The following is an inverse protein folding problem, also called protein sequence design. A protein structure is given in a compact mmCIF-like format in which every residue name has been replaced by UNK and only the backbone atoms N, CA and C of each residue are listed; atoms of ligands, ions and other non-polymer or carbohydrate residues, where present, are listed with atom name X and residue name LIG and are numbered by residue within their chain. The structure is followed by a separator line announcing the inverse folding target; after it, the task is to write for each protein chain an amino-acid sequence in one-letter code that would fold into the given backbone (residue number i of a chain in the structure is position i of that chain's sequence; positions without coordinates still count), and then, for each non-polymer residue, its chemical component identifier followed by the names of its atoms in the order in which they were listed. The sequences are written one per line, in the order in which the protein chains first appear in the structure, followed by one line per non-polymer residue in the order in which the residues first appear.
data_IF_502310021831
#
_entry.id   IF_502310021831
#
_cell.length_a   1.000
_cell.length_b   1.000
_cell.length_c   1.000
_cell.angle_alpha   90.00
_cell.angle_beta   90.00
_cell.angle_gamma   90.00
#
_symmetry.space_group_name_H-M   'P 1'
#
loop_
_entity.id
_entity.type
_entity.pdbx_description
1 polymer ?
#
# COMPACT_ATOMS: atom_id res chain seq x y z
N UNK A 1 -18.51 -34.72 -9.94
CA UNK A 1 -18.06 -33.91 -9.54
C UNK A 1 -18.51 -33.84 -9.09
N UNK A 2 -18.24 -33.68 -9.18
CA UNK A 2 -17.90 -32.32 -8.70
C UNK A 2 -17.98 -31.95 -7.78
N UNK A 3 -17.07 -32.12 -7.89
CA UNK A 3 -16.70 -31.25 -7.55
C UNK A 3 -16.52 -30.32 -7.01
N UNK A 4 -16.90 -30.73 -7.40
CA UNK A 4 -17.08 -29.65 -6.69
C UNK A 4 -17.26 -28.98 -6.27
N UNK A 5 -17.08 -30.45 -5.90
CA UNK A 5 -17.04 -29.74 -5.52
C UNK A 5 -16.82 -29.08 -5.05
N UNK A 6 -16.46 -29.55 -4.62
CA UNK A 6 -16.46 -29.15 -4.13
C UNK A 6 -16.08 -28.90 -3.68
N UNK A 7 -15.68 -28.43 -3.66
CA UNK A 7 -15.54 -27.59 -3.20
C UNK A 7 -15.79 -27.13 -2.18
N UNK A 8 -16.42 -27.48 -2.45
CA UNK A 8 -16.65 -26.85 -1.95
C UNK A 8 -16.84 -26.75 -1.00
N UNK A 9 -17.12 -26.81 -0.95
CA UNK A 9 -17.70 -26.84 -0.02
C UNK A 9 -16.76 -25.99 0.92
N UNK A 10 -16.20 -25.74 1.03
CA UNK A 10 -15.78 -25.28 2.19
C UNK A 10 -16.29 -25.18 1.94
N UNK A 11 -16.47 -25.26 2.41
CA UNK A 11 -16.83 -24.20 2.53
C UNK A 11 -17.16 -24.68 3.43
N UNK A 12 -17.02 -24.58 3.31
CA UNK A 12 -17.88 -24.21 4.74
C UNK A 12 -18.09 -23.89 5.25
N UNK A 13 -17.69 -23.11 5.24
CA UNK A 13 -17.81 -21.91 6.16
C UNK A 13 -16.96 -21.81 7.24
N UNK A 14 -16.92 -22.39 8.28
CA UNK A 14 -16.26 -22.23 9.14
C UNK A 14 -14.48 -22.18 9.05
N UNK A 15 -13.51 -22.77 7.97
CA UNK A 15 -12.77 -23.18 7.69
C UNK A 15 -12.14 -22.10 6.92
N UNK A 16 -13.00 -20.95 6.42
CA UNK A 16 -12.38 -19.95 5.75
C UNK A 16 -11.25 -18.97 6.51
N UNK A 17 -10.06 -18.06 6.25
CA UNK A 17 -9.26 -17.88 6.57
C UNK A 17 -10.10 -16.43 7.03
N UNK A 18 -9.32 -15.93 7.94
CA UNK A 18 -9.78 -14.50 8.66
C UNK A 18 -9.52 -13.31 7.18
N UNK A 19 -10.25 -12.77 6.79
CA UNK A 19 -10.00 -11.89 5.58
C UNK A 19 -8.58 -10.83 6.17
N UNK A 20 -7.66 -10.61 5.95
CA UNK A 20 -7.09 -9.09 6.27
C UNK A 20 -7.71 -8.04 6.41
N UNK A 21 -7.45 -7.49 7.27
CA UNK A 21 -7.94 -5.85 7.40
C UNK A 21 -6.88 -4.71 7.01
N UNK A 22 -7.76 -3.71 5.77
CA UNK A 22 -6.70 -3.01 5.43
C UNK A 22 -6.73 -2.07 6.57
N UNK A 23 -5.60 -1.61 6.76
CA UNK A 23 -5.53 -0.47 7.25
C UNK A 23 -4.37 0.46 6.60
N UNK A 24 -4.28 0.63 5.71
CA UNK A 24 -2.98 1.03 5.04
C UNK A 24 -2.44 0.61 3.78
N UNK A 25 -2.23 1.43 2.77
CA UNK A 25 -1.97 1.24 1.54
C UNK A 25 -0.41 1.36 1.49
N UNK A 26 0.64 0.20 0.97
CA UNK A 26 1.75 0.45 0.75
C UNK A 26 2.05 0.71 -1.13
N UNK A 27 2.77 2.00 -1.31
CA UNK A 27 2.79 2.62 -2.40
C UNK A 27 4.24 2.57 -2.83
N UNK A 28 4.59 2.26 -3.82
CA UNK A 28 6.02 1.88 -4.32
C UNK A 28 5.64 3.43 -5.31
N UNK A 29 6.50 4.29 -5.69
CA UNK A 29 6.86 5.41 -6.84
C UNK A 29 8.44 5.30 -7.11
N UNK A 30 8.33 4.86 -8.76
CA UNK A 30 9.36 4.97 -9.38
C UNK A 30 9.59 5.53 -10.68
N UNK A 31 10.68 5.91 -10.71
CA UNK A 31 10.82 6.70 -12.17
C UNK A 31 10.80 5.82 -13.33
N UNK A 32 9.77 6.18 -14.34
CA UNK A 32 9.60 5.08 -15.52
C UNK A 32 11.02 4.76 -16.44
N UNK A 33 11.12 3.84 -17.11
CA UNK A 33 11.88 3.98 -18.03
C UNK A 33 12.47 5.11 -18.96
N UNK A 34 13.50 5.59 -18.82
CA UNK A 34 14.10 6.72 -19.70
C UNK A 34 13.65 8.00 -19.17
N UNK A 35 13.23 8.02 -18.46
CA UNK A 35 13.02 9.27 -17.33
C UNK A 35 14.34 10.02 -16.48
N UNK A 36 15.16 11.05 -16.98
CA UNK A 36 15.94 11.60 -15.97
C UNK A 36 15.77 12.08 -14.61
N UNK A 37 16.97 11.98 -13.64
CA UNK A 37 16.80 12.68 -12.85
C UNK A 37 16.42 14.50 -12.55
N UNK A 38 17.13 14.66 -13.88
CA UNK A 38 16.89 16.05 -13.83
C UNK A 38 15.02 16.21 -14.35
N UNK A 39 14.61 15.29 -14.46
CA UNK A 39 13.42 15.77 -14.84
C UNK A 39 12.56 15.53 -13.97
N UNK A 40 12.79 14.50 -12.85
CA UNK A 40 12.42 14.60 -11.48
C UNK A 40 12.49 15.47 -10.66
N UNK A 41 13.67 16.10 -10.43
CA UNK A 41 14.11 17.11 -9.39
C UNK A 41 13.60 18.72 -9.99
N UNK A 42 13.15 18.88 -11.94
CA UNK A 42 12.26 19.78 -12.16
C UNK A 42 10.32 19.65 -11.46
N UNK A 43 10.04 18.92 -10.81
CA UNK A 43 8.92 19.11 -10.50
C UNK A 43 8.72 18.99 -8.95
N UNK A 44 10.15 18.29 -8.16
CA UNK A 44 10.23 18.34 -7.10
C UNK A 44 9.91 19.01 -5.66
N UNK A 45 10.34 20.10 -5.59
CA UNK A 45 9.40 21.26 -5.26
C UNK A 45 8.26 21.35 -5.23
N UNK A 46 7.63 20.90 -6.27
CA UNK A 46 6.33 21.13 -5.94
C UNK A 46 5.38 19.85 -5.62
N UNK A 47 5.83 18.48 -5.60
CA UNK A 47 5.45 17.63 -5.19
C UNK A 47 5.81 17.79 -3.40
N UNK A 48 6.40 18.15 -2.99
CA UNK A 48 7.42 18.31 -1.89
C UNK A 48 6.37 19.28 -1.21
N UNK A 49 5.64 20.26 -1.60
CA UNK A 49 4.49 21.14 -1.74
C UNK A 49 2.91 20.28 -1.27
N UNK A 50 2.97 19.15 -2.08
CA UNK A 50 1.83 18.41 -2.42
C UNK A 50 2.20 17.89 -0.83
N UNK A 51 3.16 16.63 -0.86
CA UNK A 51 3.08 15.62 -0.15
C UNK A 51 3.41 16.30 1.64
N UNK A 52 4.07 17.10 1.84
CA UNK A 52 3.98 18.06 3.15
C UNK A 52 2.85 17.76 3.70
N UNK A 53 1.71 18.08 3.12
CA UNK A 53 0.46 18.52 3.91
C UNK A 53 -0.36 17.59 4.27
N UNK A 54 0.16 16.36 3.66
CA UNK A 54 -0.64 15.00 3.46
C UNK A 54 0.37 14.05 4.62
N UNK A 55 1.24 14.22 4.69
CA UNK A 55 1.89 13.99 6.01
C UNK A 55 1.75 14.36 7.32
N UNK A 56 1.58 15.89 7.08
CA UNK A 56 1.12 16.20 8.62
C UNK A 56 -0.30 16.15 8.84
N UNK A 57 -1.15 15.91 7.43
CA UNK A 57 -3.10 15.34 7.41
C UNK A 57 -2.95 14.15 8.20
N UNK A 58 -1.64 13.39 8.52
CA UNK A 58 -1.97 11.62 8.55
C UNK A 58 -2.72 10.57 7.49
N UNK A 59 -2.53 11.56 6.20
CA UNK A 59 -3.05 10.77 5.56
C UNK A 59 -1.32 9.69 4.18
N UNK A 60 -0.37 10.36 4.77
CA UNK A 60 0.84 9.73 4.74
C UNK A 60 0.93 9.37 5.79
N UNK A 61 1.32 8.04 6.59
CA UNK A 61 1.52 7.52 7.82
C UNK A 61 3.16 7.34 7.77
N UNK A 62 3.83 6.52 6.79
CA UNK A 62 5.14 7.14 6.83
C UNK A 62 5.36 7.23 5.18
N UNK A 63 6.85 7.51 5.36
CA UNK A 63 7.80 7.90 3.89
C UNK A 63 9.10 7.50 3.84
N UNK A 64 9.49 7.25 2.53
CA UNK A 64 11.09 6.83 2.72
C UNK A 64 11.67 7.12 1.38
N UNK A 65 13.04 6.92 1.23
CA UNK A 65 13.42 7.10 0.12
C UNK A 65 13.97 5.69 0.17
N UNK A 66 13.79 4.97 -1.34
CA UNK A 66 14.15 3.37 -1.81
C UNK A 66 15.46 3.60 -0.71
N UNK A 67 15.98 2.61 -0.54
CA UNK A 67 17.54 2.05 -0.26
C UNK A 67 18.96 1.85 -1.52
N UNK A 68 18.17 1.68 -2.59
CA UNK A 68 18.40 1.75 -3.91
C UNK A 68 18.29 3.30 -4.83
N UNK A 69 18.23 4.19 -4.08
CA UNK A 69 17.75 4.98 -4.43
C UNK A 69 16.82 5.68 -6.03
N UNK A 70 16.37 4.47 -5.86
CA UNK A 70 15.45 4.22 -7.14
C UNK A 70 14.07 4.88 -6.86
N UNK A 71 13.72 5.76 -6.03
CA UNK A 71 12.17 6.19 -5.83
C UNK A 71 11.85 6.00 -4.06
N UNK A 72 10.80 6.32 -3.87
CA UNK A 72 10.05 6.37 -2.52
C UNK A 72 9.18 5.20 -2.65
N UNK A 73 8.72 5.06 -0.89
CA UNK A 73 7.67 4.37 -0.53
C UNK A 73 6.83 5.14 0.64
N UNK A 74 5.53 5.01 0.50
CA UNK A 74 4.52 5.68 1.14
C UNK A 74 3.66 4.30 1.74
N UNK A 75 3.62 4.88 2.84
CA UNK A 75 1.99 3.95 3.88
C UNK A 75 0.72 5.00 3.99
N UNK A 76 -0.11 5.10 2.85
CA UNK A 76 -0.70 5.88 2.96
C UNK A 76 -2.37 5.23 3.93
N UNK A 77 -2.10 6.25 4.52
CA UNK A 77 -3.70 5.95 5.37
C UNK A 77 -5.15 5.92 4.54
N UNK A 78 -5.16 5.00 3.81
CA UNK A 78 -6.21 4.49 2.64
C UNK A 78 -6.90 3.47 3.03
N UNK A 79 -8.18 3.05 2.71
CA UNK A 79 -8.58 1.59 3.03
C UNK A 79 -8.48 0.94 2.01
N UNK A 80 -8.49 1.25 0.61
CA UNK A 80 -7.92 0.15 -0.74
C UNK A 80 -7.66 0.76 -1.31
N UNK A 81 -7.08 0.31 -2.34
CA UNK A 81 -6.15 0.60 -3.33
C UNK A 81 -6.64 1.82 -4.30
N UNK A 82 -8.24 1.22 -4.80
CA UNK A 82 -8.58 3.04 -5.36
C UNK A 82 -8.71 4.21 -4.99
N UNK A 83 -8.71 4.33 -3.65
CA UNK A 83 -8.23 5.39 -2.90
C UNK A 83 -6.95 6.09 -2.68
N UNK A 84 -5.97 5.40 -2.65
CA UNK A 84 -4.50 5.53 -2.76
C UNK A 84 -4.48 5.67 -3.98
N UNK A 85 -4.69 5.26 -5.12
CA UNK A 85 -4.07 5.31 -6.64
C UNK A 85 -4.84 6.98 -6.78
N UNK A 86 -5.98 7.31 -6.58
CA UNK A 86 -6.67 8.58 -6.77
C UNK A 86 -5.90 10.08 -5.74
N UNK A 87 -5.16 9.03 -4.66
CA UNK A 87 -4.64 10.33 -4.15
C UNK A 87 -2.96 10.12 -4.88
N UNK A 88 -2.38 9.43 -5.10
CA UNK A 88 -1.42 9.01 -5.67
C UNK A 88 -1.31 10.27 -6.81
N UNK A 89 -2.56 9.80 -7.84
CA UNK A 89 -2.54 10.61 -8.91
C UNK A 89 -2.70 11.62 -9.13
N UNK A 90 -3.34 12.40 -8.12
CA UNK A 90 -3.49 13.54 -8.05
C UNK A 90 -1.64 14.80 -7.79
N UNK A 91 -0.99 14.16 -7.45
CA UNK A 91 0.41 14.47 -7.15
C UNK A 91 1.02 14.86 -8.17
N UNK A 92 1.86 16.03 -8.17
CA UNK A 92 2.96 16.39 -9.48
C UNK A 92 3.36 15.47 -9.99
N UNK A 93 4.54 14.71 -9.19
CA UNK A 93 4.93 13.68 -10.39
C UNK A 93 4.27 12.94 -11.27
N UNK A 94 3.15 12.19 -10.35
CA UNK A 94 2.21 11.71 -11.31
C UNK A 94 1.66 12.01 -12.22
N UNK A 95 0.82 13.25 -12.09
CA UNK A 95 0.35 14.11 -13.14
C UNK A 95 1.52 14.10 -14.08
N UNK A 96 2.51 14.32 -13.68
CA UNK A 96 3.32 14.54 -15.17
C UNK A 96 4.13 13.34 -15.71
N UNK A 97 3.37 12.05 -15.54
CA UNK A 97 3.92 10.93 -16.12
C UNK A 97 5.28 10.44 -15.49
N UNK A 98 5.80 10.79 -14.41
CA UNK A 98 7.03 10.45 -14.81
C UNK A 98 7.44 9.20 -13.98
N UNK A 99 6.57 8.88 -13.32
CA UNK A 99 6.49 7.71 -12.08
C UNK A 99 5.51 6.30 -12.43
N UNK A 100 6.57 5.12 -12.32
CA UNK A 100 5.60 3.80 -12.32
C UNK A 100 5.34 3.50 -10.71
N UNK A 101 3.79 3.25 -10.79
CA UNK A 101 3.08 3.44 -9.39
C UNK A 101 2.79 1.86 -9.61
N UNK A 102 2.95 1.36 -7.96
CA UNK A 102 2.97 -0.26 -7.28
C UNK A 102 1.98 0.37 -6.05
N UNK A 103 0.59 -0.41 -6.07
CA UNK A 103 -0.16 -0.19 -4.46
C UNK A 103 0.05 -2.12 -3.91
N UNK A 104 -0.05 -1.98 -2.49
CA UNK A 104 -0.49 -2.92 -1.70
C UNK A 104 -0.95 -2.63 -0.97
N UNK A 105 -2.40 -2.96 -0.85
CA UNK A 105 -2.97 -3.09 0.76
C UNK A 105 -2.28 -3.87 1.91
N UNK A 106 -2.61 -3.37 2.79
CA UNK A 106 -1.50 -3.67 4.49
C UNK A 106 -2.12 -3.57 5.45
N UNK A 107 -2.24 -4.58 6.16
CA UNK A 107 -2.84 -4.58 7.60
C UNK A 107 -1.96 -5.06 8.56
N UNK A 108 -2.88 -5.33 9.90
CA UNK A 108 -1.88 -5.71 11.21
C UNK A 108 -1.66 -7.35 10.57
N UNK A 109 -0.40 -7.72 10.65
CA UNK A 109 0.53 -9.46 10.63
C UNK A 109 -1.01 -10.47 11.84
N UNK A 110 -1.73 -11.15 10.42
CA UNK A 110 -2.86 -11.96 11.08
C UNK A 110 -1.82 -13.28 11.77
N UNK A 111 -1.06 -14.11 11.59
CA UNK A 111 0.09 -14.81 13.08
C UNK A 111 0.01 -14.04 13.66
N UNK A 112 0.32 -12.55 13.84
CA UNK A 112 0.37 -12.57 15.89
C UNK A 112 -1.40 -11.83 16.33
N UNK A 113 -2.09 -11.98 15.28
CA UNK A 113 -3.82 -11.61 15.72
C UNK A 113 -4.23 -13.08 16.14
N UNK A 114 -3.90 -14.34 16.00
CA UNK A 114 -3.96 -15.56 16.40
C UNK A 114 -3.21 -15.78 17.16
N UNK A 115 -2.16 -15.53 17.61
CA UNK A 115 -1.60 -15.87 18.78
C UNK A 115 -1.52 -14.89 19.80
N UNK A 116 -2.24 -13.55 19.77
CA UNK A 116 -2.33 -13.12 20.76
C UNK A 116 -4.25 -13.60 21.54
N UNK A 117 -4.66 -14.31 20.52
CA UNK A 117 -6.11 -14.81 21.07
C UNK A 117 -5.89 -16.17 21.60
N UNK A 118 -4.61 -16.72 21.00
CA UNK A 118 -4.42 -18.11 21.80
C UNK A 118 -3.76 -18.22 23.01
N UNK A 119 -2.88 -17.56 23.11
CA UNK A 119 -2.47 -17.59 24.27
C UNK A 119 -2.71 -17.16 25.53
N UNK A 120 -3.04 -17.59 25.60
CA UNK A 120 -3.07 -17.98 27.12
C UNK A 120 -3.70 -18.07 27.61
N UNK A 121 -3.68 -18.31 27.11
CA UNK A 121 -4.23 -19.04 27.91
C UNK A 121 -3.71 -19.94 28.09
N UNK A 122 -3.70 -20.42 27.73
CA UNK A 122 -3.01 -20.96 28.39
C UNK A 122 -2.48 -21.83 28.69
N UNK A 123 -1.69 -21.38 29.11
CA UNK A 123 -1.31 -21.51 29.42
C UNK A 123 -0.92 -21.50 29.84
#
# INVERSE_FOLDING_TARGET
MKIETVLAPMARGQSTPPQPKITGVLTMLSPKPGVTPEQVMKIMPAEIRATVPLYLEGKIQQWFTRGDGRGVIFILNCKDVAEARALVESLPLSRENLMDEQFIPVGPLLPLGILLRDSPTNK
#
